data_IF_472373768907
#
_entry.id   IF_472373768907
#
_cell.length_a   1.000
_cell.length_b   1.000
_cell.length_c   1.000
_cell.angle_alpha   90.00
_cell.angle_beta   90.00
_cell.angle_gamma   90.00
#
_symmetry.space_group_name_H-M   'P 1'
#
loop_
_entity.id
_entity.type
_entity.pdbx_description
1 polymer ?
#
# COMPACT_ATOMS: atom_id res chain seq x y z
N UNK A 1 6.58 -19.66 -10.84
CA UNK A 1 5.30 -20.41 -11.86
C UNK A 1 3.76 -20.46 -11.18
N UNK A 2 3.64 -19.89 -10.20
CA UNK A 2 2.14 -19.64 -9.72
C UNK A 2 1.67 -18.47 -10.49
N UNK A 3 2.06 -17.55 -10.58
CA UNK A 3 1.37 -16.19 -11.81
C UNK A 3 1.18 -16.80 -13.38
N UNK A 4 2.46 -17.50 -13.54
CA UNK A 4 1.75 -18.01 -15.02
C UNK A 4 0.79 -19.21 -14.94
N UNK A 5 0.37 -19.54 -13.96
CA UNK A 5 -1.07 -20.14 -14.44
C UNK A 5 -2.18 -19.52 -14.08
N UNK A 6 -2.21 -17.81 -14.23
CA UNK A 6 -3.46 -16.94 -13.47
C UNK A 6 -3.54 -15.86 -14.95
N UNK A 7 -2.14 -15.42 -15.31
CA UNK A 7 -2.29 -14.64 -16.69
C UNK A 7 -1.15 -15.40 -17.36
N UNK A 8 -2.17 -15.99 -18.47
CA UNK A 8 -1.03 -16.09 -19.64
C UNK A 8 -0.31 -15.23 -20.03
N UNK A 9 1.03 -15.56 -19.38
CA UNK A 9 1.89 -13.96 -19.58
C UNK A 9 2.05 -13.92 -21.26
N UNK A 10 1.91 -14.94 -22.06
CA UNK A 10 2.06 -14.77 -23.71
C UNK A 10 0.96 -13.84 -24.24
N UNK A 11 -0.04 -13.65 -23.69
CA UNK A 11 -1.35 -12.90 -24.04
C UNK A 11 -0.44 -11.21 -23.84
N UNK A 12 0.09 -11.42 -22.75
CA UNK A 12 0.81 -9.96 -22.71
C UNK A 12 1.54 -9.23 -23.57
N UNK A 13 1.82 -7.39 -23.56
CA UNK A 13 2.27 -7.39 -24.90
C UNK A 13 3.96 -7.81 -24.96
N UNK A 14 4.80 -7.65 -26.14
CA UNK A 14 6.03 -7.80 -25.76
C UNK A 14 6.54 -6.94 -25.42
N UNK A 15 6.75 -5.60 -25.18
CA UNK A 15 7.51 -4.30 -24.55
C UNK A 15 6.84 -5.10 -22.81
N UNK A 16 5.79 -4.96 -22.56
CA UNK A 16 5.80 -5.42 -21.25
C UNK A 16 6.59 -6.72 -20.84
N UNK A 17 6.56 -7.60 -21.44
CA UNK A 17 6.99 -9.08 -21.20
C UNK A 17 9.21 -8.44 -21.41
N UNK A 18 9.18 -8.03 -21.76
CA UNK A 18 10.93 -7.14 -21.55
C UNK A 18 10.75 -6.13 -20.40
N UNK A 19 10.09 -5.49 -19.97
CA UNK A 19 10.33 -4.87 -18.66
C UNK A 19 9.84 -5.41 -17.68
N UNK A 20 8.90 -6.70 -17.63
CA UNK A 20 8.97 -7.65 -16.22
C UNK A 20 10.12 -8.50 -16.48
N UNK A 21 10.83 -8.71 -17.53
CA UNK A 21 11.88 -9.86 -17.56
C UNK A 21 13.22 -8.59 -16.67
N UNK A 22 13.15 -7.48 -17.04
CA UNK A 22 14.23 -6.58 -16.50
C UNK A 22 14.01 -6.26 -14.87
N UNK A 23 12.34 -6.11 -14.76
CA UNK A 23 12.12 -5.82 -12.93
C UNK A 23 12.71 -6.60 -12.76
N UNK A 24 12.29 -8.10 -12.97
CA UNK A 24 12.08 -9.42 -12.31
C UNK A 24 13.88 -9.71 -11.67
N UNK A 25 14.72 -9.48 -12.71
CA UNK A 25 16.27 -9.39 -12.80
C UNK A 25 16.67 -8.41 -11.64
N UNK A 26 16.47 -6.92 -12.04
CA UNK A 26 16.67 -5.89 -11.15
C UNK A 26 16.74 -6.32 -9.99
N UNK A 27 15.26 -7.06 -9.12
CA UNK A 27 14.81 -7.30 -7.96
C UNK A 27 15.51 -8.27 -7.31
N UNK A 28 15.89 -9.44 -7.98
CA UNK A 28 16.28 -10.24 -7.76
C UNK A 28 18.10 -10.28 -7.39
N UNK A 29 18.53 -9.82 -8.75
CA UNK A 29 20.25 -9.40 -8.42
C UNK A 29 20.93 -8.24 -8.03
N UNK A 30 20.04 -7.28 -8.16
CA UNK A 30 20.08 -6.16 -7.88
C UNK A 30 20.08 -5.76 -6.15
N UNK A 31 18.73 -5.29 -6.14
CA UNK A 31 18.02 -5.25 -5.05
C UNK A 31 17.90 -6.01 -4.01
N UNK A 32 17.58 -7.13 -3.87
CA UNK A 32 18.15 -8.12 -2.74
C UNK A 32 19.19 -8.13 -2.59
N UNK A 33 19.78 -8.29 -3.18
CA UNK A 33 21.98 -8.69 -2.75
C UNK A 33 22.13 -7.03 -1.95
N UNK A 34 21.43 -5.82 -1.93
CA UNK A 34 21.72 -4.47 -2.00
C UNK A 34 21.28 -4.45 -0.19
N UNK A 35 20.86 -4.86 0.35
CA UNK A 35 20.01 -4.99 1.48
C UNK A 35 20.49 -4.61 2.40
N UNK A 36 21.84 -5.72 2.60
CA UNK A 36 22.99 -5.41 3.37
C UNK A 36 23.67 -4.48 3.32
N UNK A 37 23.97 -3.75 2.34
CA UNK A 37 24.74 -2.55 1.59
C UNK A 37 23.78 -1.46 2.63
N UNK A 38 22.87 -1.82 2.35
CA UNK A 38 21.73 -0.21 2.73
C UNK A 38 21.80 -0.51 3.55
N UNK A 39 21.74 -0.90 4.71
CA UNK A 39 21.58 -1.42 6.38
C UNK A 39 23.05 -0.85 6.73
N UNK A 40 23.97 -1.22 6.47
CA UNK A 40 25.37 -0.71 6.65
C UNK A 40 25.67 0.92 6.58
N UNK A 41 25.01 1.30 5.93
CA UNK A 41 24.79 2.93 5.38
C UNK A 41 24.02 3.37 5.85
N UNK A 42 23.17 2.91 6.31
CA UNK A 42 21.80 4.32 7.06
C UNK A 42 22.67 4.50 8.43
N UNK A 43 23.68 4.43 8.64
CA UNK A 43 24.31 4.92 9.80
C UNK A 43 23.43 4.21 10.98
N UNK A 44 23.95 4.79 12.16
CA UNK A 44 23.12 4.55 14.07
C UNK A 44 22.81 5.60 14.43
N UNK A 45 21.70 5.31 15.67
CA UNK A 45 20.87 6.34 16.49
C UNK A 45 20.18 7.82 15.67
N UNK A 46 20.77 8.82 15.76
CA UNK A 46 19.46 9.74 15.15
C UNK A 46 20.47 10.18 13.54
N UNK A 47 21.71 9.54 13.48
CA UNK A 47 22.58 10.08 12.57
C UNK A 47 21.63 9.17 11.24
N UNK A 48 20.87 8.03 11.38
CA UNK A 48 19.89 7.71 10.01
C UNK A 48 18.73 8.19 10.00
N UNK A 49 18.59 9.61 10.76
CA UNK A 49 17.46 10.11 10.03
C UNK A 49 17.94 11.48 8.52
N UNK A 50 18.99 11.25 8.75
CA UNK A 50 20.06 12.62 7.93
C UNK A 50 20.55 12.15 6.77
N UNK A 51 20.74 10.79 6.74
CA UNK A 51 21.60 10.04 5.52
C UNK A 51 20.67 9.40 4.63
N UNK A 52 20.71 9.63 3.45
CA UNK A 52 19.95 8.71 2.32
C UNK A 52 21.17 8.10 2.13
N UNK A 53 21.10 6.23 1.77
CA UNK A 53 22.30 5.26 1.63
C UNK A 53 22.77 5.47 0.10
N UNK A 54 23.68 5.47 0.00
CA UNK A 54 24.14 5.88 -1.79
C UNK A 54 23.81 4.47 -2.87
N UNK A 55 24.00 3.40 -1.91
CA UNK A 55 23.29 1.92 -3.06
C UNK A 55 21.70 2.26 -3.37
N UNK A 56 21.12 3.38 -2.48
CA UNK A 56 19.93 3.68 -3.02
C UNK A 56 19.37 4.61 -4.48
N UNK A 57 20.61 5.35 -4.53
CA UNK A 57 20.95 6.09 -5.58
C UNK A 57 21.42 5.59 -6.59
N UNK A 58 22.49 4.74 -6.21
CA UNK A 58 22.97 3.78 -7.50
C UNK A 58 21.73 2.88 -8.43
N UNK A 59 21.30 2.37 -7.35
CA UNK A 59 19.85 1.43 -7.49
C UNK A 59 18.64 2.31 -8.49
N UNK A 60 18.27 3.95 -7.83
CA UNK A 60 18.00 4.66 -8.94
C UNK A 60 18.08 4.90 -9.99
N UNK A 61 19.35 4.99 -10.62
CA UNK A 61 19.89 5.22 -11.57
C UNK A 61 19.90 4.26 -12.72
N UNK A 62 20.51 2.47 -12.16
CA UNK A 62 20.37 1.49 -12.72
C UNK A 62 18.71 1.68 -13.21
N UNK A 63 17.86 1.46 -12.33
CA UNK A 63 16.40 1.26 -12.68
C UNK A 63 15.89 2.10 -13.56
N UNK A 64 16.32 3.51 -14.06
CA UNK A 64 16.13 4.71 -14.70
C UNK A 64 16.40 3.82 -15.99
N UNK A 65 18.13 3.64 -15.89
CA UNK A 65 18.63 3.02 -17.67
C UNK A 65 17.62 1.96 -18.20
N UNK A 66 17.30 0.71 -17.37
CA UNK A 66 16.56 0.15 -17.29
C UNK A 66 15.20 0.11 -18.07
N UNK A 67 14.89 1.40 -17.90
CA UNK A 67 12.98 2.30 -17.96
C UNK A 67 12.50 1.50 -16.59
N UNK A 68 12.77 1.40 -15.75
CA UNK A 68 12.12 0.90 -14.65
C UNK A 68 11.65 2.35 -13.55
N UNK A 69 11.05 3.41 -14.36
CA UNK A 69 10.97 4.13 -13.25
C UNK A 69 8.91 4.20 -13.28
N UNK A 70 8.22 5.15 -12.71
CA UNK A 70 7.17 5.79 -12.30
C UNK A 70 6.01 4.41 -13.22
N UNK A 71 6.47 3.13 -12.65
CA UNK A 71 5.94 2.68 -13.54
C UNK A 71 4.74 2.28 -12.84
N UNK A 72 4.15 2.67 -11.47
CA UNK A 72 2.45 2.87 -11.39
C UNK A 72 1.81 3.92 -11.83
N UNK A 73 1.92 4.92 -12.34
CA UNK A 73 1.25 5.77 -13.00
C UNK A 73 0.56 5.05 -14.46
N UNK A 74 -0.51 4.70 -13.92
CA UNK A 74 -1.40 3.91 -15.48
C UNK A 74 -1.30 4.58 -16.23
N UNK A 75 -2.46 3.76 -17.58
CA UNK A 75 -2.41 4.13 -18.54
C UNK A 75 -2.90 5.47 -18.81
N UNK A 76 -3.81 5.94 -18.03
CA UNK A 76 -5.48 6.92 -17.55
C UNK A 76 -4.57 7.99 -17.33
N UNK A 77 -3.00 8.29 -17.08
CA UNK A 77 -2.32 9.71 -16.79
C UNK A 77 -1.22 10.01 -17.79
N UNK A 78 -1.31 11.19 -18.34
CA UNK A 78 -0.53 11.42 -18.94
C UNK A 78 0.93 11.34 -19.10
N UNK A 79 1.35 11.52 -17.77
CA UNK A 79 2.71 11.58 -16.69
C UNK A 79 3.02 10.13 -16.62
N UNK A 80 2.05 9.14 -16.97
CA UNK A 80 1.90 7.57 -17.25
C UNK A 80 2.79 6.54 -17.87
N UNK A 81 3.58 5.59 -16.67
CA UNK A 81 4.57 4.75 -18.30
C UNK A 81 3.56 3.91 -19.08
N UNK A 82 2.03 4.21 -18.77
CA UNK A 82 1.18 3.49 -19.77
C UNK A 82 1.01 1.72 -19.84
N UNK A 83 1.13 1.43 -18.29
CA UNK A 83 0.91 0.04 -17.94
C UNK A 83 -1.04 -0.16 -17.79
N UNK A 84 -1.39 -1.17 -17.72
CA UNK A 84 -2.66 -1.03 -16.84
C UNK A 84 -2.54 -1.78 -15.43
N UNK A 85 -3.48 -1.74 -14.75
CA UNK A 85 -3.08 -2.07 -13.43
C UNK A 85 -2.93 -3.46 -12.73
N UNK A 86 -3.41 -4.30 -13.74
CA UNK A 86 -2.91 -5.61 -14.20
C UNK A 86 -1.33 -5.91 -14.38
N UNK A 87 -1.18 -5.42 -15.14
CA UNK A 87 0.90 -5.04 -15.76
C UNK A 87 1.08 -4.55 -14.27
N UNK A 88 0.85 -3.56 -13.78
CA UNK A 88 1.35 -3.09 -12.70
C UNK A 88 1.52 -4.21 -11.58
N UNK A 89 0.57 -4.92 -11.24
CA UNK A 89 0.35 -5.60 -9.85
C UNK A 89 1.59 -6.70 -10.35
N UNK A 90 1.62 -7.37 -11.50
CA UNK A 90 2.83 -7.85 -11.76
C UNK A 90 4.02 -8.02 -11.17
N UNK A 91 4.24 -6.18 -11.58
CA UNK A 91 5.73 -5.17 -11.38
C UNK A 91 5.99 -5.33 -10.06
N UNK A 92 4.67 -4.95 -9.46
CA UNK A 92 4.77 -4.77 -7.86
C UNK A 92 4.81 -5.96 -6.92
N UNK A 93 3.91 -6.98 -7.45
CA UNK A 93 4.62 -8.32 -6.43
C UNK A 93 6.01 -8.85 -6.49
N UNK A 94 6.94 -8.28 -8.17
CA UNK A 94 8.32 -8.18 -8.27
C UNK A 94 8.98 -7.48 -6.81
N UNK A 95 8.58 -6.23 -7.04
CA UNK A 95 8.90 -5.04 -5.83
C UNK A 95 8.58 -5.10 -4.65
N UNK A 96 7.42 -5.89 -3.97
CA UNK A 96 7.15 -6.57 -2.90
C UNK A 96 8.33 -7.53 -2.01
N UNK A 97 9.31 -8.21 -3.02
CA UNK A 97 10.19 -9.25 -2.59
C UNK A 97 11.27 -8.18 -1.65
N UNK A 98 11.48 -7.33 -2.25
CA UNK A 98 12.55 -6.28 -1.33
C UNK A 98 11.89 -5.31 -1.25
N UNK A 99 10.76 -4.79 -0.25
CA UNK A 99 9.89 -3.43 0.17
C UNK A 99 10.64 -2.42 0.75
N UNK A 100 12.05 -2.58 1.09
CA UNK A 100 12.90 -1.62 1.72
C UNK A 100 13.34 -0.53 0.10
N UNK A 101 13.52 -1.58 -0.63
CA UNK A 101 14.51 -0.72 -1.38
C UNK A 101 13.85 -0.57 -3.00
N UNK A 102 13.13 -1.98 -3.45
CA UNK A 102 12.96 -2.06 -4.52
C UNK A 102 11.57 -0.91 -5.22
N UNK A 103 10.66 -0.77 -4.37
CA UNK A 103 9.74 0.63 -4.60
C UNK A 103 10.17 1.77 -4.64
N UNK A 104 10.94 2.06 -3.90
CA UNK A 104 11.49 3.62 -3.96
C UNK A 104 12.71 3.48 -5.09
N UNK A 105 13.39 2.67 -5.50
CA UNK A 105 14.83 2.24 -6.65
C UNK A 105 14.28 2.61 -7.90
N UNK A 106 12.33 1.85 -7.97
CA UNK A 106 11.82 2.38 -9.30
C UNK A 106 11.02 3.36 -8.73
N UNK A 107 11.29 3.91 -8.57
CA UNK A 107 10.17 5.63 -7.77
C UNK A 107 8.43 4.51 -8.03
N UNK A 108 8.28 4.07 -7.14
CA UNK A 108 7.22 3.43 -6.90
C UNK A 108 6.80 3.21 -5.44
N UNK A 109 7.33 3.74 -4.50
CA UNK A 109 6.74 3.56 -3.01
C UNK A 109 6.07 4.58 -2.31
N UNK A 110 5.32 4.16 -1.57
CA UNK A 110 4.65 4.93 -0.52
C UNK A 110 5.47 5.77 -0.04
N UNK A 111 4.90 6.85 0.59
CA UNK A 111 3.47 7.51 0.42
C UNK A 111 3.33 8.31 -1.03
N UNK A 112 4.65 8.65 -1.65
CA UNK A 112 4.56 9.51 -2.88
C UNK A 112 3.88 8.87 -3.48
N UNK A 113 3.54 7.85 -4.24
CA UNK A 113 2.76 7.49 -5.15
C UNK A 113 1.47 7.82 -4.92
N UNK A 114 0.52 7.82 -3.98
CA UNK A 114 -0.21 8.23 -4.08
C UNK A 114 -0.93 9.88 -3.93
N UNK A 115 0.64 10.23 -3.50
CA UNK A 115 0.56 11.80 -3.49
C UNK A 115 0.85 12.49 -5.04
N UNK A 116 1.71 11.40 -5.93
CA UNK A 116 1.45 12.30 -6.97
C UNK A 116 0.46 11.57 -7.66
N UNK A 117 -0.19 10.83 -7.91
CA UNK A 117 -1.55 10.34 -8.02
C UNK A 117 -2.46 11.98 -7.64
N UNK A 118 -2.81 12.43 -6.38
CA UNK A 118 -3.58 12.72 -6.32
C UNK A 118 -2.81 14.62 -6.96
N UNK A 119 -1.41 14.80 -7.05
CA UNK A 119 -1.19 15.85 -8.30
C UNK A 119 -1.67 15.81 -9.69
N UNK A 120 -1.11 14.54 -10.07
CA UNK A 120 -1.67 14.10 -11.65
C UNK A 120 -3.19 14.34 -11.77
N UNK A 121 -4.16 13.85 -10.88
CA UNK A 121 -5.49 13.92 -11.40
C UNK A 121 -6.35 15.08 -11.00
N UNK A 122 -5.38 15.84 -9.78
CA UNK A 122 -6.66 17.27 -9.27
C UNK A 122 -5.91 18.54 -9.52
N UNK A 123 -4.22 18.23 -9.68
CA UNK A 123 -3.50 19.36 -9.30
C UNK A 123 -3.54 20.22 -10.58
N UNK A 124 -3.87 22.05 -10.39
CA UNK A 124 -3.85 22.67 -10.87
C UNK A 124 -1.84 22.66 -12.21
N UNK A 125 -1.72 23.20 -13.01
CA UNK A 125 -1.07 23.62 -13.85
C UNK A 125 0.53 23.71 -13.28
N UNK A 126 0.00 24.98 -12.27
CA UNK A 126 1.11 25.23 -11.25
C UNK A 126 1.45 24.50 -10.25
N UNK A 127 0.52 23.77 -9.94
CA UNK A 127 0.92 22.84 -8.40
C UNK A 127 1.87 21.64 -9.13
N UNK A 128 1.58 20.95 -10.62
CA UNK A 128 1.82 19.87 -11.18
C UNK A 128 3.42 19.99 -11.48
N UNK A 129 3.84 21.53 -11.66
CA UNK A 129 5.17 22.25 -12.17
C UNK A 129 5.75 22.19 -10.51
N UNK A 130 5.23 22.96 -9.51
CA UNK A 130 5.98 22.63 -8.47
C UNK A 130 6.37 21.30 -7.72
N UNK A 131 5.29 20.64 -8.06
CA UNK A 131 5.48 19.39 -7.00
C UNK A 131 5.38 18.25 -7.60
N UNK A 132 4.11 17.94 -8.62
CA UNK A 132 4.49 16.69 -9.14
C UNK A 132 5.91 15.98 -10.16
N UNK A 133 6.04 17.06 -10.27
CA UNK A 133 7.58 16.79 -11.71
C UNK A 133 8.80 16.90 -10.60
N UNK A 134 8.88 17.41 -9.86
CA UNK A 134 10.31 16.75 -8.68
C UNK A 134 9.77 15.64 -8.19
N UNK A 135 8.72 15.62 -7.80
CA UNK A 135 8.14 13.77 -7.31
C UNK A 135 8.51 12.83 -8.22
N UNK A 136 8.08 13.29 -9.83
CA UNK A 136 8.19 12.16 -10.83
C UNK A 136 9.50 11.99 -11.53
N UNK A 137 10.43 12.98 -11.11
CA UNK A 137 12.25 12.77 -10.91
C UNK A 137 12.91 12.60 -9.81
N UNK A 138 11.68 12.14 -8.56
CA UNK A 138 12.83 11.70 -7.70
C UNK A 138 13.78 12.76 -7.16
N UNK A 139 13.32 13.59 -6.69
CA UNK A 139 13.71 14.64 -6.42
C UNK A 139 13.83 15.19 -5.18
N UNK A 140 12.64 15.16 -4.75
CA UNK A 140 12.03 15.40 -3.79
C UNK A 140 10.97 14.11 -3.40
N UNK A 141 10.78 14.19 -1.93
CA UNK A 141 9.81 13.21 -1.17
C UNK A 141 8.52 13.83 -0.91
N UNK A 142 7.29 13.33 0.00
CA UNK A 142 6.46 14.03 0.19
C UNK A 142 5.84 12.84 1.26
N UNK A 143 5.17 13.24 2.19
CA UNK A 143 4.00 12.62 2.97
C UNK A 143 2.82 13.43 2.88
N UNK A 144 1.80 12.56 3.54
CA UNK A 144 0.43 12.71 3.73
C UNK A 144 0.06 12.63 4.80
N UNK A 145 -0.42 13.67 5.65
CA UNK A 145 -1.10 14.28 7.16
C UNK A 145 -2.30 14.45 7.25
N UNK A 146 -2.72 13.08 7.49
CA UNK A 146 -4.40 13.01 7.91
C UNK A 146 -4.43 12.60 9.16
N UNK A 147 -3.85 11.44 9.58
CA UNK A 147 -4.03 10.50 10.92
C UNK A 147 -3.74 11.76 12.21
N UNK A 148 -4.99 11.82 12.91
CA UNK A 148 -4.92 12.78 14.49
C UNK A 148 -4.78 11.93 15.64
N UNK A 149 -3.61 11.91 16.53
CA UNK A 149 -3.85 10.96 17.76
C UNK A 149 -5.24 11.49 18.73
N UNK A 150 -5.58 12.52 18.82
CA UNK A 150 -6.59 13.15 19.46
C UNK A 150 -8.54 12.42 19.41
N UNK A 151 -8.53 11.32 18.27
CA UNK A 151 -9.68 11.53 17.73
C UNK A 151 -9.60 9.96 16.56
N UNK A 152 -10.64 9.61 16.75
CA UNK A 152 -10.61 7.87 15.59
C UNK A 152 -10.61 8.32 14.25
N UNK A 153 -9.37 8.38 13.85
CA UNK A 153 -9.18 8.75 12.43
C UNK A 153 -9.61 8.19 11.58
N UNK A 154 -10.20 6.77 11.95
CA UNK A 154 -10.79 6.19 10.94
C UNK A 154 -12.03 6.31 9.90
N UNK A 155 -12.62 6.81 10.84
CA UNK A 155 -14.07 7.60 10.39
C UNK A 155 -12.86 9.50 10.31
N UNK A 156 -13.08 9.52 8.78
CA UNK A 156 -12.33 10.50 8.18
C UNK A 156 -13.23 12.02 8.87
N UNK A 157 -14.06 12.24 9.26
CA UNK A 157 -15.33 13.00 9.58
C UNK A 157 -14.98 13.77 11.03
N UNK A 158 -14.22 12.53 11.80
CA UNK A 158 -13.58 13.07 13.33
C UNK A 158 -12.72 14.21 12.89
N UNK A 159 -12.09 14.40 11.95
CA UNK A 159 -10.68 14.95 11.68
C UNK A 159 -10.98 16.08 12.29
N UNK A 160 -9.87 17.01 13.14
CA UNK A 160 -9.75 18.28 13.89
C UNK A 160 -9.44 19.30 13.33
N UNK A 161 -8.27 19.06 12.70
CA UNK A 161 -7.46 20.17 12.22
C UNK A 161 -7.65 21.17 11.81
N UNK A 162 -7.89 22.46 11.93
CA UNK A 162 -8.43 24.08 11.80
C UNK A 162 -7.71 23.89 9.98
N UNK A 163 -8.60 24.43 9.30
CA UNK A 163 -7.76 25.29 7.93
C UNK A 163 -8.75 26.10 8.03
N UNK A 164 -8.16 27.91 8.48
CA UNK A 164 -9.06 28.66 8.36
C UNK A 164 -8.27 29.75 7.48
N UNK A 165 -9.27 30.20 6.29
CA UNK A 165 -9.11 31.08 5.68
C UNK A 165 -8.82 32.72 6.50
N UNK A 166 -7.58 33.34 6.51
CA UNK A 166 -7.71 34.77 6.95
C UNK A 166 -6.74 35.64 5.89
N UNK A 167 -7.39 36.69 5.35
CA UNK A 167 -7.04 37.12 4.05
C UNK A 167 -6.86 36.25 2.74
N UNK A 168 -5.72 36.65 2.10
CA UNK A 168 -5.47 35.67 1.30
C UNK A 168 -4.25 34.50 1.49
N UNK A 169 -4.53 33.64 2.54
CA UNK A 169 -3.85 32.66 3.27
C UNK A 169 -4.94 31.77 3.61
N UNK A 170 -4.45 30.18 4.14
CA UNK A 170 -4.84 29.46 5.30
C UNK A 170 -3.92 29.79 6.15
N UNK A 171 -4.29 29.26 7.49
CA UNK A 171 -3.82 29.15 8.88
C UNK A 171 -4.08 28.12 9.19
N UNK A 172 -3.44 27.06 9.53
CA UNK A 172 -3.75 25.37 9.60
C UNK A 172 -2.87 25.60 11.00
N UNK A 173 -3.87 25.03 12.08
CA UNK A 173 -3.53 24.67 13.61
C UNK A 173 -3.64 23.08 13.57
N UNK A 174 -3.25 22.05 14.37
CA UNK A 174 -3.33 20.81 14.27
C UNK A 174 -2.27 20.05 15.06
N UNK A 175 -2.55 18.39 15.77
CA UNK A 175 -1.76 17.59 15.56
C UNK A 175 -2.12 16.01 14.58
N UNK A 176 -0.73 16.12 13.96
CA UNK A 176 -0.99 14.85 13.26
C UNK A 176 0.10 13.82 13.66
N UNK A 177 -0.45 12.43 13.39
CA UNK A 177 0.81 11.33 13.50
C UNK A 177 0.56 10.32 13.00
N UNK A 178 1.65 9.32 12.51
CA UNK A 178 1.85 8.51 11.61
C UNK A 178 2.22 9.06 10.29
N UNK A 179 2.73 10.27 10.27
CA UNK A 179 2.51 10.92 8.73
C UNK A 179 4.16 10.30 8.38
N UNK A 180 4.19 9.00 7.74
CA UNK A 180 4.72 8.27 6.82
C UNK A 180 5.85 9.23 5.98
N UNK A 181 7.44 9.26 5.93
CA UNK A 181 7.95 9.80 4.74
C UNK A 181 8.22 11.23 5.42
N UNK A 182 7.96 11.70 6.21
CA UNK A 182 8.72 12.74 6.95
C UNK A 182 9.53 13.20 7.72
N UNK A 183 10.51 12.34 7.91
CA UNK A 183 11.53 11.61 9.10
C UNK A 183 12.88 11.70 7.25
N UNK A 184 12.28 11.67 5.89
CA UNK A 184 13.43 12.00 5.10
C UNK A 184 13.58 13.32 5.12
N UNK A 185 15.50 13.81 4.72
CA UNK A 185 15.83 15.09 4.80
C UNK A 185 15.51 15.79 3.47
N UNK A 186 14.72 14.71 2.63
CA UNK A 186 14.24 14.99 1.39
C UNK A 186 13.09 15.00 1.10
N UNK A 187 11.88 15.14 2.27
CA UNK A 187 10.89 15.08 2.28
C UNK A 187 10.35 16.95 2.12
N UNK A 188 9.51 17.46 1.39
CA UNK A 188 9.74 18.61 0.90
C UNK A 188 8.31 19.37 1.28
N UNK A 189 7.46 18.47 1.16
CA UNK A 189 5.55 18.79 0.81
C UNK A 189 4.79 17.56 1.48
N UNK A 190 3.92 18.21 2.45
CA UNK A 190 2.80 17.55 2.78
C UNK A 190 1.63 18.09 2.64
N UNK A 191 0.62 16.95 2.18
CA UNK A 191 -0.73 16.70 1.99
C UNK A 191 -1.17 16.77 3.21
N UNK A 192 -1.90 17.86 3.66
CA UNK A 192 -2.89 18.11 5.08
C UNK A 192 -3.81 18.33 4.51
N UNK A 193 -5.07 17.13 5.59
CA UNK A 193 -5.97 17.28 5.39
C UNK A 193 -6.33 18.19 7.01
N UNK A 194 -7.85 18.86 6.68
CA UNK A 194 -8.21 19.43 7.67
C UNK A 194 -9.62 19.48 7.89
N UNK A 195 -10.10 20.44 8.58
CA UNK A 195 -11.64 21.07 8.56
C UNK A 195 -11.34 22.58 7.87
N UNK A 196 -12.37 23.16 6.99
CA UNK A 196 -12.33 24.10 6.11
C UNK A 196 -13.57 24.89 6.55
N UNK A 197 -14.10 24.06 6.73
CA UNK A 197 -15.57 24.20 6.96
C UNK A 197 -16.66 23.85 8.20
N UNK A 198 -15.99 23.51 9.63
CA UNK A 198 -16.39 22.76 10.13
C UNK A 198 -17.77 23.02 10.50
N UNK A 199 -18.63 23.69 10.28
CA UNK A 199 -20.12 23.83 10.56
C UNK A 199 -20.95 23.28 9.66
N UNK A 200 -20.27 23.15 8.58
CA UNK A 200 -21.29 22.31 6.98
C UNK A 200 -22.20 21.58 7.62
N UNK A 201 -23.59 21.76 7.34
CA UNK A 201 -24.50 20.47 7.41
C UNK A 201 -24.24 18.89 6.89
N UNK A 202 -23.51 18.89 5.74
CA UNK A 202 -22.99 18.18 5.17
C UNK A 202 -21.04 17.60 5.35
N UNK A 203 -21.24 16.51 6.54
CA UNK A 203 -19.86 16.65 7.30
C UNK A 203 -19.27 15.87 6.37
N UNK A 204 -19.22 15.60 5.07
CA UNK A 204 -18.38 15.28 4.23
C UNK A 204 -17.64 15.92 3.37
N UNK A 205 -18.46 17.28 3.40
CA UNK A 205 -17.76 18.57 2.70
C UNK A 205 -17.25 19.65 3.53
N UNK A 206 -17.24 19.43 5.11
CA UNK A 206 -15.82 20.26 6.24
C UNK A 206 -14.90 19.83 5.72
N UNK A 207 -14.08 19.04 5.56
CA UNK A 207 -12.72 18.97 5.41
C UNK A 207 -12.53 19.16 3.55
N UNK A 208 -11.23 19.68 3.80
CA UNK A 208 -9.94 20.05 2.19
C UNK A 208 -8.46 19.64 3.01
N UNK A 209 -7.96 19.41 1.70
CA UNK A 209 -6.66 18.80 1.47
C UNK A 209 -6.07 20.35 0.95
N UNK A 210 -4.79 20.77 1.76
CA UNK A 210 -3.93 21.63 1.99
C UNK A 210 -2.56 21.32 1.54
N UNK A 211 -1.97 21.64 0.26
CA UNK A 211 -0.33 21.54 0.12
C UNK A 211 0.50 22.47 1.00
N UNK A 212 1.81 21.63 1.82
CA UNK A 212 2.29 22.56 3.05
C UNK A 212 3.58 22.30 2.45
N UNK A 213 4.58 23.28 1.75
CA UNK A 213 5.94 22.58 2.07
C UNK A 213 6.39 22.58 3.37
N UNK A 214 7.23 21.75 3.44
CA UNK A 214 7.87 21.29 4.79
C UNK A 214 8.65 21.99 5.73
N UNK A 215 9.41 22.95 4.68
CA UNK A 215 9.83 24.95 5.16
C UNK A 215 9.26 25.77 6.13
N UNK A 216 7.66 25.46 5.75
CA UNK A 216 7.31 26.62 6.37
C UNK A 216 7.02 26.77 7.65
N UNK A 217 7.03 28.03 8.14
CA UNK A 217 7.02 28.16 9.75
C UNK A 217 6.21 28.05 10.36
N UNK A 218 6.40 27.53 11.86
CA UNK A 218 5.09 26.68 12.71
C UNK A 218 5.27 25.25 12.26
N UNK A 219 5.49 24.16 11.43
CA UNK A 219 6.01 23.40 11.05
C UNK A 219 6.72 22.16 12.55
N UNK A 220 6.45 21.87 13.18
CA UNK A 220 7.55 21.20 14.47
C UNK A 220 7.39 19.48 14.10
N UNK A 221 8.19 18.81 13.72
CA UNK A 221 8.10 16.94 13.67
C UNK A 221 8.93 17.06 14.70
N UNK A 222 7.54 16.00 15.96
CA UNK A 222 7.74 16.12 17.18
C UNK A 222 8.88 14.79 17.53
N UNK A 223 8.68 13.67 16.84
CA UNK A 223 9.46 12.29 17.10
C UNK A 223 9.03 11.08 15.88
N UNK A 224 10.10 10.33 15.75
CA UNK A 224 9.26 9.42 15.29
C UNK A 224 8.63 8.43 15.77
N UNK A 225 7.77 6.92 15.51
CA UNK A 225 6.82 6.51 15.69
C UNK A 225 7.81 5.10 15.55
N UNK A 226 7.14 4.28 16.28
CA UNK A 226 7.75 2.75 16.27
C UNK A 226 6.77 1.74 15.93
N UNK A 227 6.64 0.84 14.89
CA UNK A 227 6.12 -0.72 14.89
C UNK A 227 7.01 -1.94 15.39
N UNK A 228 6.71 -2.31 16.56
CA UNK A 228 7.47 -3.65 17.16
C UNK A 228 9.02 -3.47 17.23
N UNK A 229 9.46 -1.67 17.64
CA UNK A 229 10.48 -1.80 17.53
C UNK A 229 11.37 -1.15 16.29
N UNK A 230 11.19 -1.05 15.18
CA UNK A 230 11.07 -0.68 13.85
C UNK A 230 10.67 0.27 13.79
N UNK A 231 12.11 1.72 13.56
CA UNK A 231 11.55 2.75 13.03
C UNK A 231 11.32 3.54 12.10
N UNK A 232 11.79 2.60 10.88
CA UNK A 232 11.74 2.63 9.21
C UNK A 232 12.65 3.95 8.87
N UNK A 233 13.37 4.50 9.55
CA UNK A 233 14.67 5.49 8.90
C UNK A 233 15.13 5.63 7.80
N UNK A 234 15.50 6.50 7.16
CA UNK A 234 15.14 7.47 7.39
C UNK A 234 13.60 7.96 6.94
N UNK A 235 13.05 6.67 5.65
CA UNK A 235 11.38 7.52 5.92
C UNK A 235 10.58 7.75 7.23
N UNK A 236 10.19 6.79 7.61
CA UNK A 236 9.77 7.26 9.43
C UNK A 236 8.40 7.10 8.97
N UNK A 237 7.68 7.22 10.07
CA UNK A 237 6.34 7.57 10.58
C UNK A 237 6.53 9.04 11.71
N UNK A 238 6.30 9.81 11.36
CA UNK A 238 6.50 11.15 12.50
C UNK A 238 5.22 11.58 13.13
N UNK A 239 4.95 12.01 14.28
CA UNK A 239 4.13 12.77 14.77
C UNK A 239 4.54 14.62 14.85
N UNK A 240 3.69 15.67 14.28
CA UNK A 240 4.33 16.48 13.30
C UNK A 240 2.86 17.54 14.31
N UNK A 241 3.49 18.76 14.53
CA UNK A 241 2.55 19.66 15.25
C UNK A 241 2.59 20.78 13.90
N UNK A 242 1.49 21.09 13.33
CA UNK A 242 1.06 22.62 12.50
C UNK A 242 1.04 23.24 13.61
N UNK A 243 1.32 24.97 14.12
CA UNK A 243 0.94 25.95 14.68
C UNK A 243 0.98 26.92 14.03
N UNK A 244 -0.02 27.36 13.67
CA UNK A 244 0.10 28.79 12.67
C UNK A 244 0.27 29.18 11.42
N UNK A 245 0.77 27.71 10.71
CA UNK A 245 1.26 27.40 9.37
C UNK A 245 0.42 28.33 8.21
N UNK A 246 1.20 29.09 7.65
CA UNK A 246 0.88 29.62 6.49
C UNK A 246 0.97 29.33 5.14
N UNK A 247 -0.25 29.42 4.40
CA UNK A 247 0.11 29.04 2.78
C UNK A 247 -1.07 29.85 1.98
N UNK A 248 -0.41 30.36 0.91
CA UNK A 248 -1.28 30.78 0.18
C UNK A 248 -3.05 30.58 -0.61
N UNK A 249 -3.61 31.07 -0.98
CA UNK A 249 -4.75 30.27 -1.02
C UNK A 249 -5.17 29.22 -2.51
N UNK A 250 -3.80 29.48 -3.55
CA UNK A 250 -3.21 28.50 -4.65
C UNK A 250 -3.35 26.49 -4.10
N UNK A 251 -3.12 26.62 -2.66
CA UNK A 251 -2.40 25.93 -1.98
C UNK A 251 -3.48 24.65 -1.88
N UNK A 252 -4.89 24.98 -2.03
CA UNK A 252 -5.79 23.90 -1.78
C UNK A 252 -6.07 23.51 -3.07
N UNK A 253 -6.13 22.26 -2.92
CA UNK A 253 -6.39 20.90 -4.13
C UNK A 253 -7.93 20.74 -4.14
N UNK A 254 -7.66 21.00 -5.58
CA UNK A 254 -9.09 20.96 -6.00
C UNK A 254 -10.40 22.21 -5.67
N UNK A 255 -10.24 22.05 -4.24
CA UNK A 255 -11.69 23.42 -3.57
C UNK A 255 -11.87 23.05 -2.17
N UNK A 256 -12.45 23.98 -1.88
CA UNK A 256 -12.39 24.02 -0.57
C UNK A 256 -13.66 22.76 -0.03
N UNK A 257 -13.82 22.07 0.87
CA UNK A 257 -15.30 20.95 1.05
C UNK A 257 -14.55 19.61 0.35
N UNK A 258 -13.80 20.00 -0.74
CA UNK A 258 -13.56 18.41 -1.81
C UNK A 258 -12.13 17.62 -0.91
N UNK A 259 -12.05 17.85 0.47
CA UNK A 259 -11.29 16.87 0.95
C UNK A 259 -11.73 15.30 1.09
N UNK A 260 -12.74 14.97 0.98
CA UNK A 260 -12.82 13.39 0.78
C UNK A 260 -12.94 12.98 -0.32
N UNK A 261 -13.54 13.78 -1.35
CA UNK A 261 -12.95 13.04 -2.75
C UNK A 261 -11.89 12.91 -3.27
N UNK A 262 -10.88 14.28 -2.58
CA UNK A 262 -9.76 13.88 -3.03
C UNK A 262 -8.83 12.67 -2.42
N UNK A 263 -9.43 12.45 -1.16
CA UNK A 263 -8.69 11.04 -0.70
C UNK A 263 -9.37 9.88 -1.14
N UNK A 264 -10.45 9.60 -1.03
CA UNK A 264 -11.03 8.42 -1.83
C UNK A 264 -10.06 8.50 -2.94
N UNK A 265 -10.01 8.92 -3.98
CA UNK A 265 -9.10 9.47 -5.33
C UNK A 265 -8.04 8.74 -5.11
N UNK A 266 -7.11 8.70 -4.01
CA UNK A 266 -6.00 8.57 -3.44
C UNK A 266 -6.05 6.87 -2.97
N UNK A 267 -6.69 6.88 -1.90
CA UNK A 267 -6.69 5.32 -0.95
C UNK A 267 -7.04 4.11 -1.89
N UNK A 268 -7.95 4.50 -2.81
CA UNK A 268 -8.42 3.06 -3.86
C UNK A 268 -7.22 2.95 -4.62
N UNK A 269 -6.43 3.46 -5.36
CA UNK A 269 -5.12 2.77 -5.63
C UNK A 269 -3.75 2.47 -4.65
N UNK A 270 -3.35 3.26 -3.84
CA UNK A 270 -2.93 2.98 -2.33
C UNK A 270 -2.63 1.60 -1.85
N UNK A 271 -4.20 1.60 -2.07
CA UNK A 271 -4.60 0.04 -1.28
C UNK A 271 -4.67 -1.36 -2.06
N UNK A 272 -4.27 -0.87 -3.51
CA UNK A 272 -4.00 -2.21 -3.93
C UNK A 272 -3.20 -2.50 -4.23
N UNK A 273 -1.94 -1.43 -4.39
CA UNK A 273 -0.78 -1.41 -4.49
C UNK A 273 0.19 -2.16 -3.48
N UNK A 274 -0.22 -1.71 -2.41
CA UNK A 274 0.24 -2.19 -1.23
C UNK A 274 -0.44 -4.08 -0.98
N UNK A 275 -1.35 -4.53 -1.32
CA UNK A 275 -1.62 -5.66 -1.68
C UNK A 275 -1.08 -6.30 -2.42
N UNK A 276 -0.47 -5.81 -3.56
CA UNK A 276 0.59 -6.69 -4.77
C UNK A 276 1.51 -7.30 -3.92
N UNK A 277 2.24 -5.93 -3.30
CA UNK A 277 3.61 -5.98 -2.51
C UNK A 277 3.45 -7.02 -1.24
N UNK A 278 2.13 -7.06 -0.87
CA UNK A 278 2.33 -8.24 0.05
C UNK A 278 2.39 -9.67 -0.41
N UNK A 279 1.69 -9.78 -1.25
CA UNK A 279 2.30 -11.16 -2.60
C UNK A 279 3.70 -11.53 -2.07
N UNK A 280 4.72 -10.29 -2.91
CA UNK A 280 5.43 -10.48 -2.91
C UNK A 280 6.72 -10.65 -2.00
N UNK A 281 6.37 -10.28 -0.48
CA UNK A 281 6.62 -10.76 0.96
C UNK A 281 6.18 -11.90 0.96
N UNK A 282 5.49 -12.38 0.64
CA UNK A 282 4.64 -13.75 1.33
C UNK A 282 5.16 -14.94 0.15
N UNK A 283 5.91 -14.76 -0.96
CA UNK A 283 6.84 -15.59 -1.91
C UNK A 283 7.96 -15.60 -1.07
N UNK A 284 8.66 -14.48 -0.77
CA UNK A 284 9.96 -14.43 -0.32
C UNK A 284 10.10 -15.15 0.94
N UNK A 285 9.20 -14.82 1.51
CA UNK A 285 9.15 -15.77 2.76
C UNK A 285 8.68 -17.15 2.94
N UNK A 286 8.10 -17.64 1.38
CA UNK A 286 7.62 -18.75 1.62
C UNK A 286 9.29 -19.51 1.04
N UNK A 287 9.86 -18.96 0.23
CA UNK A 287 11.22 -18.92 -0.33
C UNK A 287 11.97 -19.35 0.76
N UNK A 288 12.43 -18.55 1.50
CA UNK A 288 13.04 -18.78 2.63
C UNK A 288 12.98 -19.69 3.79
N UNK A 289 11.35 -20.21 3.90
CA UNK A 289 11.13 -21.31 5.02
C UNK A 289 11.35 -22.69 3.56
N UNK A 290 11.54 -22.70 2.45
CA UNK A 290 11.87 -23.76 1.73
C UNK A 290 13.20 -23.59 1.41
N UNK A 291 14.09 -22.98 1.34
CA UNK A 291 15.83 -23.16 1.64
C UNK A 291 16.07 -22.99 2.84
N UNK A 292 15.15 -22.81 4.20
CA UNK A 292 15.84 -23.41 5.42
C UNK A 292 14.95 -24.81 5.93
N UNK A 293 14.19 -25.30 5.57
CA UNK A 293 13.63 -26.56 6.08
C UNK A 293 14.52 -27.91 4.96
N UNK A 294 14.61 -27.33 4.24
CA UNK A 294 15.44 -28.30 2.83
C UNK A 294 17.23 -28.71 3.49
N UNK A 295 17.38 -27.24 4.47
CA UNK A 295 19.06 -27.49 4.47
C UNK A 295 19.57 -28.68 5.20
N UNK A 296 20.05 -29.59 5.21
CA UNK A 296 20.88 -31.05 5.99
C UNK A 296 20.97 -30.77 7.29
N UNK A 297 21.47 -29.74 7.49
CA UNK A 297 21.83 -29.12 8.81
C UNK A 297 20.43 -29.06 9.94
N UNK A 298 19.55 -28.98 9.44
CA UNK A 298 18.38 -28.59 10.26
C UNK A 298 17.20 -29.84 10.55
N UNK A 299 18.24 -30.23 11.44
CA UNK A 299 17.50 -31.74 12.14
C UNK A 299 16.77 -31.64 13.27
N UNK A 300 15.57 -32.11 13.74
CA UNK A 300 15.41 -31.99 15.20
C UNK A 300 14.86 -33.93 14.72
N UNK A 301 14.53 -34.56 16.20
CA UNK A 301 14.24 -35.86 16.40
C UNK A 301 14.76 -36.91 15.52
N UNK A 302 15.90 -37.16 14.48
CA UNK A 302 16.68 -37.66 13.36
C UNK A 302 16.28 -37.23 12.58
N UNK A 303 15.28 -36.13 11.94
CA UNK A 303 15.14 -35.93 10.89
C UNK A 303 15.16 -34.52 10.12
N UNK A 304 15.42 -34.19 9.13
CA UNK A 304 15.19 -33.06 8.06
C UNK A 304 14.04 -32.39 8.69
N UNK A 305 13.65 -31.21 8.88
CA UNK A 305 13.17 -30.10 9.05
C UNK A 305 11.37 -30.50 8.11
N UNK A 306 11.64 -30.35 7.17
CA UNK A 306 10.93 -30.93 5.50
C UNK A 306 10.41 -32.34 5.36
N UNK A 307 10.80 -33.35 6.54
CA UNK A 307 9.94 -34.93 6.40
C UNK A 307 9.12 -34.36 7.68
N UNK A 308 8.82 -34.12 8.72
CA UNK A 308 7.98 -33.43 9.65
C UNK A 308 6.77 -32.94 9.29
N UNK A 309 5.85 -33.61 9.21
CA UNK A 309 4.21 -33.39 8.25
C UNK A 309 3.50 -32.16 8.77
N UNK A 310 3.95 -31.31 9.84
CA UNK A 310 3.59 -29.86 10.05
C UNK A 310 4.13 -29.10 8.97
N UNK A 311 5.60 -29.27 9.04
CA UNK A 311 6.54 -28.36 8.07
C UNK A 311 5.55 -28.59 6.89
N UNK A 312 5.41 -29.66 6.49
CA UNK A 312 4.75 -30.10 4.82
C UNK A 312 3.47 -29.29 4.60
N UNK A 313 2.89 -29.59 5.83
CA UNK A 313 1.09 -28.36 5.71
C UNK A 313 1.22 -27.22 5.84
N UNK A 314 2.19 -26.33 6.43
CA UNK A 314 2.71 -24.89 6.43
C UNK A 314 3.10 -24.63 5.12
N UNK A 315 3.73 -25.52 4.42
CA UNK A 315 4.35 -24.99 2.98
C UNK A 315 2.99 -25.12 2.29
N UNK A 316 2.46 -25.89 2.05
CA UNK A 316 1.10 -26.52 1.32
C UNK A 316 0.14 -25.26 1.42
N UNK A 317 -0.53 -25.02 2.79
CA UNK A 317 -1.34 -23.90 3.08
C UNK A 317 -0.62 -22.37 2.86
N UNK A 318 0.35 -22.41 3.36
CA UNK A 318 1.20 -20.85 2.38
C UNK A 318 0.95 -20.72 0.99
N UNK A 319 1.16 -21.83 0.36
CA UNK A 319 0.75 -21.85 -1.08
C UNK A 319 -0.36 -21.22 -1.52
N UNK A 320 -1.07 -22.19 -0.82
CA UNK A 320 -3.04 -21.81 -0.90
C UNK A 320 -3.41 -20.53 -0.64
N UNK A 321 -2.84 -19.97 0.21
CA UNK A 321 -3.32 -18.69 0.60
C UNK A 321 -2.14 -17.63 -0.39
N UNK A 322 -1.67 -17.86 -0.84
CA UNK A 322 -0.76 -16.95 -1.58
C UNK A 322 -1.12 -16.68 -3.12
N UNK A 323 -1.74 -18.46 -3.12
CA UNK A 323 -2.39 -18.05 -4.71
C UNK A 323 -3.58 -18.13 -4.75
N UNK A 324 -4.18 -17.97 -3.79
CA UNK A 324 -5.93 -17.52 -3.22
C UNK A 324 -6.02 -15.66 -3.40
N UNK A 325 -5.12 -15.40 -2.63
CA UNK A 325 -4.90 -13.64 -2.55
C UNK A 325 -4.52 -13.22 -3.90
N UNK A 326 -3.61 -13.89 -4.58
CA UNK A 326 -3.16 -13.32 -6.04
C UNK A 326 -4.25 -13.62 -7.26
N UNK A 327 -4.64 -14.36 -7.06
CA UNK A 327 -5.92 -14.05 -8.06
C UNK A 327 -6.94 -12.89 -7.31
N UNK A 328 -7.64 -13.10 -6.57
CA UNK A 328 -8.24 -11.38 -6.08
C UNK A 328 -7.89 -10.42 -5.90
N UNK A 329 -5.93 -10.58 -6.14
CA UNK A 329 -5.38 -8.76 -5.98
C UNK A 329 -5.77 -8.88 -7.71
N UNK A 330 -5.23 -9.88 -8.39
CA UNK A 330 -5.16 -9.66 -10.15
C UNK A 330 -6.58 -9.12 -10.25
N UNK A 331 -7.71 -10.12 -9.98
CA UNK A 331 -9.66 -9.88 -10.12
C UNK A 331 -9.85 -8.41 -9.50
N UNK A 332 -9.19 -7.72 -8.84
CA UNK A 332 -9.10 -6.29 -7.88
C UNK A 332 -8.68 -5.31 -9.30
N UNK A 333 -7.42 -5.38 -9.85
CA UNK A 333 -6.52 -4.73 -10.65
C UNK A 333 -7.47 -4.51 -12.04
N UNK A 334 -8.06 -5.74 -12.57
CA UNK A 334 -8.53 -6.04 -14.14
C UNK A 334 -10.08 -5.36 -13.60
N UNK A 335 -11.19 -5.33 -12.49
CA UNK A 335 -11.92 -4.66 -12.59
C UNK A 335 -11.21 -3.19 -12.26
N UNK A 336 -10.63 -2.80 -11.81
CA UNK A 336 -10.32 -1.21 -12.21
C UNK A 336 -9.87 -0.94 -13.31
N UNK A 337 -8.87 -1.16 -13.99
CA UNK A 337 -9.07 -1.39 -15.80
C UNK A 337 -10.09 -1.04 -16.31
N UNK A 338 -11.17 -1.96 -15.58
CA UNK A 338 -12.67 -2.02 -16.56
C UNK A 338 -13.16 -0.59 -16.41
N UNK A 339 -13.43 -0.20 -14.27
CA UNK A 339 -14.63 0.55 -13.99
C UNK A 339 -13.86 1.50 -13.30
N UNK A 340 -13.06 1.54 -13.87
CA UNK A 340 -11.80 2.31 -12.38
C UNK A 340 -12.15 2.37 -11.25
N UNK A 341 -10.85 3.07 -10.38
CA UNK A 341 -11.04 2.90 -8.93
C UNK A 341 -12.49 2.79 -8.00
N UNK A 342 -13.20 3.84 -8.32
CA UNK A 342 -14.30 3.78 -8.70
C UNK A 342 -15.33 2.73 -7.85
N UNK A 343 -15.06 2.24 -9.52
CA UNK A 343 -16.55 1.09 -9.55
C UNK A 343 -15.70 -0.58 -9.30
N UNK A 344 -14.01 -0.30 -8.70
CA UNK A 344 -13.92 -1.64 -7.89
C UNK A 344 -14.21 -1.55 -6.57
N UNK A 345 -14.39 -0.74 -5.88
CA UNK A 345 -14.73 -0.71 -4.28
C UNK A 345 -14.84 -1.48 -3.32
N UNK A 346 -15.40 -2.75 -4.06
CA UNK A 346 -15.76 -3.94 -3.26
C UNK A 346 -15.04 -5.00 -3.39
N UNK A 347 -13.79 -5.34 -4.73
CA UNK A 347 -12.88 -5.94 -4.54
C UNK A 347 -11.76 -5.22 -4.13
N UNK A 348 -11.37 -3.77 -4.22
CA UNK A 348 -10.36 -3.37 -3.40
C UNK A 348 -10.12 -3.97 -1.66
N UNK A 349 -11.83 -3.50 -1.50
CA UNK A 349 -12.07 -3.76 0.00
C UNK A 349 -11.34 -5.18 0.24
N UNK A 350 -12.08 -6.38 -0.66
CA UNK A 350 -11.69 -7.45 -0.31
C UNK A 350 -10.55 -8.03 -0.40
N UNK A 351 -9.28 -7.50 -1.12
CA UNK A 351 -8.14 -7.58 -1.04
C UNK A 351 -7.76 -6.95 -0.13
N UNK A 352 -7.77 -5.88 0.36
CA UNK A 352 -7.43 -4.61 1.61
C UNK A 352 -7.45 -5.15 2.63
N UNK A 353 -8.37 -6.51 3.15
CA UNK A 353 -8.35 -7.59 4.14
C UNK A 353 -7.64 -8.76 3.56
N UNK A 354 -7.73 -9.39 2.39
CA UNK A 354 -7.49 -10.89 2.26
C UNK A 354 -5.48 -10.15 2.35
N UNK A 355 -5.33 -9.84 1.54
CA UNK A 355 -3.90 -9.27 1.68
C UNK A 355 -2.69 -9.01 2.78
N UNK A 356 -3.30 -8.55 3.37
CA UNK A 356 -2.28 -8.97 5.00
C UNK A 356 -2.36 -9.75 6.03
N UNK A 357 -3.16 -10.14 5.74
CA UNK A 357 -3.82 -11.31 7.11
C UNK A 357 -3.27 -12.95 6.03
N UNK A 358 -3.44 -12.84 4.68
CA UNK A 358 -2.46 -13.76 3.68
C UNK A 358 -0.63 -14.01 4.51
N UNK A 359 -0.37 -12.23 4.02
CA UNK A 359 0.95 -12.07 4.41
C UNK A 359 1.49 -12.64 6.00
N UNK A 360 0.76 -12.08 6.98
CA UNK A 360 1.05 -12.06 8.36
C UNK A 360 1.13 -14.14 8.86
N UNK A 361 0.07 -14.60 8.06
CA UNK A 361 -0.14 -15.91 8.09
C UNK A 361 1.08 -16.52 7.62
N UNK A 362 1.56 -16.11 6.55
CA UNK A 362 2.90 -17.22 5.87
C UNK A 362 3.94 -17.05 6.02
N UNK A 363 4.19 -15.21 6.85
CA UNK A 363 5.64 -15.11 7.31
C UNK A 363 5.84 -15.53 8.86
N UNK A 364 4.52 -15.71 9.56
CA UNK A 364 4.50 -16.44 10.73
C UNK A 364 4.75 -17.64 10.93
N UNK A 365 4.48 -18.18 9.68
CA UNK A 365 4.77 -19.93 9.41
C UNK A 365 6.73 -19.89 9.22
N UNK A 366 7.05 -18.98 8.09
CA UNK A 366 8.20 -18.74 8.21
C UNK A 366 9.08 -18.67 9.09
N UNK A 367 8.58 -17.33 10.01
CA UNK A 367 9.40 -17.11 10.89
C UNK A 367 9.92 -18.52 11.79
N UNK A 368 8.54 -19.32 12.73
CA UNK A 368 8.79 -20.66 12.89
C UNK A 368 9.17 -22.22 12.11
N UNK A 369 9.42 -21.49 11.19
CA UNK A 369 10.43 -22.97 10.89
C UNK A 369 11.59 -22.47 10.49
N UNK A 370 11.98 -20.94 10.87
CA UNK A 370 13.43 -20.85 11.12
C UNK A 370 13.96 -20.80 12.85
N UNK A 371 12.73 -21.13 13.71
CA UNK A 371 12.66 -21.07 15.35
C UNK A 371 13.68 -19.24 15.78
N UNK A 372 14.24 -19.46 16.50
CA UNK A 372 14.67 -18.35 16.85
C UNK A 372 15.43 -17.28 16.03
N UNK A 373 16.39 -17.43 14.75
CA UNK A 373 16.45 -16.54 13.74
C UNK A 373 15.35 -16.28 12.77
N UNK A 374 14.43 -17.05 12.98
CA UNK A 374 13.07 -16.17 12.56
C UNK A 374 12.56 -14.70 13.26
N UNK A 375 12.44 -14.19 14.25
CA UNK A 375 12.48 -13.19 15.04
C UNK A 375 14.01 -12.18 15.38
N UNK A 376 14.53 -13.27 14.87
CA UNK A 376 16.12 -11.77 14.22
C UNK A 376 16.61 -10.96 13.01
N UNK A 377 17.48 -10.39 13.30
CA UNK A 377 18.02 -9.41 12.26
C UNK A 377 18.65 -10.50 11.07
N UNK A 378 18.46 -11.82 11.36
CA UNK A 378 19.77 -12.59 10.29
C UNK A 378 18.35 -12.91 8.91
N UNK A 379 17.61 -12.35 9.41
CA UNK A 379 16.14 -12.94 8.12
C UNK A 379 15.59 -11.19 7.90
N UNK A 380 14.78 -11.34 6.92
CA UNK A 380 13.69 -10.04 6.72
C UNK A 380 12.32 -10.13 7.34
N UNK A 381 12.30 -11.60 8.09
CA UNK A 381 10.87 -12.03 8.45
C UNK A 381 10.30 -10.98 9.46
N UNK A 382 10.95 -10.85 10.23
CA UNK A 382 10.38 -10.06 11.29
C UNK A 382 10.10 -8.73 11.35
N UNK A 383 10.76 -8.22 10.20
CA UNK A 383 10.30 -6.98 9.44
C UNK A 383 9.34 -7.03 8.69
N UNK A 384 9.24 -8.44 7.85
CA UNK A 384 7.51 -7.91 6.95
C UNK A 384 6.51 -8.50 7.95
N UNK A 385 6.78 -9.30 8.98
CA UNK A 385 5.31 -9.80 9.54
C UNK A 385 5.55 -8.16 10.52
N UNK A 386 6.38 -7.30 10.80
CA UNK A 386 5.71 -5.64 11.30
C UNK A 386 4.82 -5.03 10.29
N UNK A 387 5.38 -4.81 9.02
CA UNK A 387 4.51 -4.58 7.45
C UNK A 387 3.32 -5.52 7.59
N UNK A 388 3.37 -6.30 8.21
CA UNK A 388 1.56 -7.32 7.53
C UNK A 388 0.88 -6.70 8.62
N UNK A 389 1.16 -6.52 9.79
CA UNK A 389 0.47 -6.06 10.91
C UNK A 389 0.09 -4.43 10.85
N UNK A 390 0.73 -3.70 9.78
CA UNK A 390 0.34 -2.34 9.91
C UNK A 390 -0.19 -2.40 9.09
N UNK A 391 -0.10 -2.83 7.78
CA UNK A 391 -1.51 -2.75 6.43
C UNK A 391 -2.50 -3.65 7.22
N UNK A 392 -2.92 -4.06 8.32
CA UNK A 392 -3.85 -4.37 8.73
C UNK A 392 -4.57 -2.75 9.70
N UNK A 393 -3.59 -1.77 9.48
CA UNK A 393 -4.22 0.03 10.17
C UNK A 393 -4.22 0.49 9.19
N UNK A 394 -2.85 0.74 8.41
CA UNK A 394 -2.96 1.55 7.60
C UNK A 394 -4.01 1.69 6.24
N UNK A 395 -4.49 3.02 5.62
CA UNK A 395 -4.85 2.96 4.23
C UNK A 395 -7.00 2.39 4.62
N UNK A 396 -7.20 2.31 5.69
CA UNK A 396 -8.37 1.70 6.82
C UNK A 396 -8.33 0.39 7.22
N UNK A 397 -8.60 0.53 8.35
CA UNK A 397 -8.60 -1.41 9.06
C UNK A 397 -9.52 -1.80 8.62
N UNK A 398 -9.29 -3.29 8.71
CA UNK A 398 -10.03 -4.23 8.43
C UNK A 398 -11.26 -4.40 9.03
N UNK A 399 -11.81 -3.50 9.52
CA UNK A 399 -13.25 -3.75 10.20
C UNK A 399 -13.95 -2.86 9.25
N UNK A 400 -13.48 -1.71 9.02
CA UNK A 400 -13.70 -0.24 7.85
C UNK A 400 -14.26 -0.72 7.34
N UNK A 401 -13.27 -1.85 6.17
CA UNK A 401 -13.49 -2.52 4.92
C UNK A 401 -14.64 -3.59 4.71
N UNK A 402 -14.72 -4.59 6.37
CA UNK A 402 -15.52 -5.62 5.84
C UNK A 402 -17.01 -4.81 6.60
N UNK A 403 -17.40 -3.71 7.42
CA UNK A 403 -18.32 -3.06 6.94
C UNK A 403 -19.03 -2.91 5.48
N UNK A 404 -18.31 -1.85 5.46
CA UNK A 404 -18.45 -1.22 3.94
C UNK A 404 -18.54 -2.81 2.92
N UNK A 405 -18.33 -3.78 2.69
CA UNK A 405 -18.51 -4.97 1.72
C UNK A 405 -19.93 -5.25 2.47
N UNK A 406 -19.69 -5.62 3.59
CA UNK A 406 -21.44 -6.43 4.36
C UNK A 406 -22.37 -5.37 4.11
N UNK A 407 -22.47 -4.38 4.35
CA UNK A 407 -23.33 -3.18 3.65
C UNK A 407 -23.79 -3.66 2.11
N UNK A 408 -22.53 -3.53 1.26
CA UNK A 408 -22.95 -3.98 -0.34
C UNK A 408 -23.36 -4.83 -0.83
N UNK A 409 -23.15 -5.80 0.03
CA UNK A 409 -23.73 -7.22 0.22
C UNK A 409 -24.86 -7.26 -0.05
N UNK A 410 -25.64 -7.16 1.02
CA UNK A 410 -26.94 -6.90 1.96
C UNK A 410 -27.69 -6.08 0.68
N UNK A 411 -27.44 -5.23 -0.14
CA UNK A 411 -28.23 -5.05 -1.01
C UNK A 411 -28.92 -5.88 -1.83
N UNK A 412 -28.39 -6.88 -2.09
CA UNK A 412 -29.19 -7.94 -3.25
C UNK A 412 -30.14 -8.76 -2.33
N UNK A 413 -30.52 -8.64 -0.85
CA UNK A 413 -30.76 -9.25 0.20
C UNK A 413 -32.31 -9.97 -0.42
N UNK A 414 -33.11 -8.34 -0.76
CA UNK A 414 -34.18 -8.85 -1.32
C UNK A 414 -34.57 -9.36 -2.67
N UNK A 415 -33.92 -9.40 -3.42
CA UNK A 415 -33.71 -10.10 -4.87
C UNK A 415 -33.80 -11.08 -4.49
N UNK A 416 -32.47 -11.77 -3.62
CA UNK A 416 -32.27 -13.00 -2.99
C UNK A 416 -33.29 -13.89 -2.56
N UNK A 417 -33.79 -13.17 -1.20
CA UNK A 417 -34.80 -13.68 -1.12
C UNK A 417 -36.17 -14.19 -1.59
N UNK A 418 -36.41 -13.06 -2.63
CA UNK A 418 -37.77 -13.74 -3.66
C UNK A 418 -37.14 -14.67 -4.72
N UNK A 419 -36.11 -14.98 -4.86
CA UNK A 419 -35.96 -15.84 -5.86
C UNK A 419 -35.99 -17.11 -4.87
N UNK A 420 -35.49 -17.01 -3.59
CA UNK A 420 -35.49 -18.65 -2.86
C UNK A 420 -36.78 -18.74 -2.84
N UNK A 421 -37.89 -17.75 -2.12
CA UNK A 421 -38.93 -18.24 -1.95
C UNK A 421 -40.19 -18.94 -3.44
N UNK A 422 -39.44 -18.06 -4.12
CA UNK A 422 -39.78 -18.86 -6.14
C UNK A 422 -39.46 -20.10 -6.42
N UNK A 423 -38.03 -20.46 -5.94
CA UNK A 423 -37.37 -21.83 -5.87
C UNK A 423 -38.56 -22.60 -5.00
N UNK A 424 -38.77 -22.46 -3.74
CA UNK A 424 -39.61 -23.46 -3.06
C UNK A 424 -40.97 -23.32 -3.75
N UNK A 425 -41.65 -22.67 -4.08
CA UNK A 425 -43.06 -22.37 -4.60
C UNK A 425 -42.83 -23.77 -6.10
N UNK A 426 -42.05 -23.52 -6.47
CA UNK A 426 -41.43 -24.27 -7.96
C UNK A 426 -41.20 -25.91 -7.09
N UNK A 427 -40.78 -25.47 -6.26
CA UNK A 427 -40.07 -27.52 -5.86
C UNK A 427 -41.43 -28.23 -4.89
N UNK A 428 -41.96 -27.00 -4.22
CA UNK A 428 -43.68 -28.00 -4.09
C UNK A 428 -44.38 -27.99 -4.72
N UNK A 429 -44.30 -27.40 -5.90
CA UNK A 429 -45.28 -28.09 -6.80
C UNK A 429 -44.74 -29.42 -8.38
N UNK A 430 -43.45 -29.06 -8.61
CA UNK A 430 -43.13 -30.47 -8.77
C UNK A 430 -43.69 -31.80 -7.59
N UNK A 431 -42.89 -31.36 -6.90
CA UNK A 431 -43.09 -32.56 -5.83
C UNK A 431 -44.82 -33.14 -5.39
N UNK A 432 -45.59 -32.20 -5.72
CA UNK A 432 -46.72 -32.80 -5.58
C UNK A 432 -47.64 -33.30 -6.99
N UNK A 433 -46.94 -32.89 -8.20
CA UNK A 433 -47.26 -33.59 -9.21
C UNK A 433 -46.51 -35.51 -9.49
N UNK A 434 -45.91 -35.39 -8.60
CA UNK A 434 -44.93 -36.54 -8.80
C UNK A 434 -45.69 -37.42 -7.86
N UNK A 435 -46.09 -37.14 -7.03
CA UNK A 435 -46.39 -38.16 -5.52
C UNK A 435 -48.20 -38.03 -6.27
N UNK A 436 -48.89 -37.89 -7.21
CA UNK A 436 -49.97 -38.17 -7.79
C UNK A 436 -49.81 -39.51 -8.78
N UNK A 437 -48.84 -40.10 -9.51
CA UNK A 437 -48.28 -40.97 -9.98
C UNK A 437 -48.08 -42.22 -9.09
#
# INVERSE_FOLDING_TARGET
>A
MATQNLIDLNTLSPKFKDLYAKAKDFVENDCIPAEKTFELQMGLNEDRWKVIPPILEELKAKARSLGLWNLFLGQDYAEGAGLTNVEYALIAELTGRCPKLAPEAMNCSAPDTGNMEVFAKYGTPAQKEQWLKPLLDGKIRSAFAMTEPRVASSDATNIETSIRREGNQYVINGLKWWISGAGDPRCSVYLVMGKTDPDNKEKHSQQSLVIVPAGTPGITVVRPMKVFGFDDAPEGHCEIIFENVRVPLENIILGEGRGFEVIQGRLGPGRIHHCMRCIGMAERALDLMLARVTDGTRRTFGKVLAEHGTIVSDIATSRIEIDQVRYLVLSAARKIDQAKAKGALKEIGMAKIAAPNMLSNVVDRAMQAHGAAGISQDTPLASFFAAARTLRYADGPDEVHRNQIGKVELRRAEEVAAKIKAQKEKSSRLASAKAKI
#
